data_IF_300291159489
#
_entry.id   IF_300291159489
#
_cell.length_a   1.000
_cell.length_b   1.000
_cell.length_c   1.000
_cell.angle_alpha   90.00
_cell.angle_beta   90.00
_cell.angle_gamma   90.00
#
_symmetry.space_group_name_H-M   'P 1'
#
loop_
_entity.id
_entity.type
_entity.pdbx_description
1 polymer ?
#
# COMPACT_ATOMS: atom_id res chain seq x y z
N UNK A 1 48.26 7.28 49.65
CA UNK A 1 46.87 6.21 49.71
C UNK A 1 45.64 6.64 49.94
N UNK A 2 45.41 7.78 50.56
CA UNK A 2 43.90 8.08 50.41
C UNK A 2 42.97 8.25 49.36
N UNK A 3 44.08 8.75 48.25
CA UNK A 3 43.01 9.07 46.68
C UNK A 3 42.92 7.50 46.08
N UNK A 4 43.39 6.82 46.38
CA UNK A 4 43.26 5.64 45.40
C UNK A 4 42.27 4.31 46.09
N UNK A 5 41.46 4.50 47.28
CA UNK A 5 40.18 4.04 47.47
C UNK A 5 39.07 5.04 47.46
N UNK A 6 39.30 6.28 47.27
CA UNK A 6 38.36 7.35 47.13
C UNK A 6 37.90 6.59 45.14
N UNK A 7 38.99 6.42 44.49
CA UNK A 7 38.92 6.00 43.24
C UNK A 7 38.38 4.55 42.93
N UNK A 8 38.76 3.89 43.42
CA UNK A 8 38.25 2.73 43.71
C UNK A 8 36.56 2.18 44.40
N UNK A 9 36.31 2.85 44.90
CA UNK A 9 34.87 2.74 45.68
C UNK A 9 33.71 3.32 44.58
N UNK A 10 34.69 4.56 43.84
CA UNK A 10 33.93 5.52 42.79
C UNK A 10 33.35 4.40 41.52
N UNK A 11 34.91 3.88 40.63
CA UNK A 11 34.56 2.76 39.98
C UNK A 11 33.71 1.39 40.13
N UNK A 12 33.68 1.17 41.62
CA UNK A 12 32.81 0.18 41.66
C UNK A 12 31.25 0.17 41.50
N UNK A 13 30.81 1.41 41.92
CA UNK A 13 29.65 2.01 42.04
C UNK A 13 29.23 2.55 40.31
N UNK A 14 30.07 3.02 39.49
CA UNK A 14 29.99 3.02 37.90
C UNK A 14 29.64 1.71 37.20
N UNK A 15 30.40 0.30 38.00
CA UNK A 15 30.13 -1.36 36.92
C UNK A 15 28.93 -1.14 37.75
N UNK A 16 28.84 -1.75 38.68
CA UNK A 16 27.70 -1.61 39.74
C UNK A 16 25.82 -1.02 39.01
N UNK A 17 26.45 0.26 38.31
CA UNK A 17 25.78 0.76 37.54
C UNK A 17 25.10 0.40 36.32
N UNK A 18 26.60 0.44 35.69
CA UNK A 18 26.55 -0.14 34.23
C UNK A 18 26.34 -1.83 33.78
N UNK A 19 25.95 -2.25 34.88
CA UNK A 19 25.46 -4.12 34.84
C UNK A 19 24.09 -3.66 35.40
N UNK A 20 23.41 -3.15 36.23
CA UNK A 20 22.38 -2.88 36.14
C UNK A 20 21.08 -1.97 34.88
N UNK A 21 22.00 -1.04 33.92
CA UNK A 21 21.51 -0.57 33.21
C UNK A 21 21.39 -1.31 31.56
N UNK A 22 22.77 -2.13 31.39
CA UNK A 22 23.01 -2.98 30.13
C UNK A 22 21.53 -4.13 30.30
N UNK A 23 20.80 -4.73 30.97
CA UNK A 23 19.52 -5.30 30.24
C UNK A 23 18.07 -4.59 29.97
N UNK A 24 18.36 -3.10 30.89
CA UNK A 24 17.60 -2.05 30.68
C UNK A 24 17.46 -1.44 29.05
N UNK A 25 18.96 -1.11 28.78
CA UNK A 25 19.12 -1.04 27.39
C UNK A 25 19.07 -2.13 26.47
N UNK A 26 19.53 -2.77 26.56
CA UNK A 26 18.92 -4.20 25.71
C UNK A 26 17.53 -4.63 25.49
N UNK A 27 16.87 -4.57 26.63
CA UNK A 27 15.14 -4.75 27.12
C UNK A 27 14.62 -3.31 25.86
N UNK A 28 14.99 -2.27 26.37
CA UNK A 28 14.72 -0.88 25.03
C UNK A 28 14.95 -0.99 23.73
N UNK A 29 16.21 -1.43 23.18
CA UNK A 29 16.63 -2.44 22.08
C UNK A 29 15.91 -3.21 21.27
N UNK A 30 15.39 -3.95 22.11
CA UNK A 30 14.36 -5.42 21.95
C UNK A 30 13.12 -4.88 21.36
N UNK A 31 12.74 -3.80 22.86
CA UNK A 31 11.36 -3.16 22.55
C UNK A 31 11.12 -2.53 21.53
N UNK A 32 12.11 -1.55 21.21
CA UNK A 32 12.29 -0.85 19.84
C UNK A 32 12.03 -1.53 18.50
N UNK A 33 13.08 -2.90 18.59
CA UNK A 33 13.36 -3.31 17.32
C UNK A 33 11.84 -3.98 17.08
N UNK A 34 10.76 -4.46 17.82
CA UNK A 34 9.88 -5.47 17.87
C UNK A 34 8.19 -4.51 18.02
N UNK A 35 8.42 -3.33 18.66
CA UNK A 35 7.35 -3.04 18.94
C UNK A 35 7.48 -1.26 18.36
N UNK A 36 6.69 -0.78 17.11
CA UNK A 36 6.60 0.25 16.61
C UNK A 36 6.18 1.47 17.32
N UNK A 37 7.04 1.82 18.34
CA UNK A 37 6.94 2.83 18.79
C UNK A 37 6.76 4.10 18.21
N UNK A 38 7.48 4.53 17.19
CA UNK A 38 6.98 5.60 16.38
C UNK A 38 6.05 6.18 15.19
N UNK A 39 5.09 4.56 15.63
CA UNK A 39 3.75 4.09 14.76
C UNK A 39 3.88 4.24 13.46
N UNK A 40 5.31 3.66 13.19
CA UNK A 40 5.61 3.29 11.90
C UNK A 40 6.22 1.86 11.65
N UNK A 41 6.14 1.02 10.87
CA UNK A 41 7.24 -0.74 10.77
C UNK A 41 7.26 -0.15 9.00
N UNK A 42 8.11 -0.91 8.33
CA UNK A 42 8.32 -0.62 7.40
C UNK A 42 8.88 -1.85 6.97
N UNK A 43 8.77 -3.29 5.73
CA UNK A 43 8.99 -4.09 5.15
C UNK A 43 9.18 -4.04 3.77
N UNK A 44 10.50 -4.24 3.75
CA UNK A 44 11.25 -4.09 2.21
C UNK A 44 11.61 -5.53 1.58
N UNK A 45 11.24 -6.01 0.19
CA UNK A 45 11.73 -6.99 -0.28
C UNK A 45 11.78 -6.49 -1.58
N UNK A 46 13.77 -6.87 -2.24
CA UNK A 46 14.22 -6.08 -3.26
C UNK A 46 14.68 -7.45 -4.12
N UNK A 47 14.78 -8.36 -3.68
CA UNK A 47 15.03 -9.77 -4.51
C UNK A 47 16.07 -10.07 -4.60
N UNK A 48 17.43 -9.05 -3.71
CA UNK A 48 18.54 -9.35 -3.92
C UNK A 48 19.20 -10.45 -2.71
N UNK A 49 17.79 -10.56 -1.46
CA UNK A 49 17.94 -11.29 -0.83
C UNK A 49 16.63 -11.76 0.23
N UNK A 50 16.37 -13.23 0.64
CA UNK A 50 14.97 -13.52 1.19
C UNK A 50 14.80 -12.34 2.29
N UNK A 51 13.53 -12.02 2.17
CA UNK A 51 12.94 -11.30 3.63
C UNK A 51 11.90 -11.93 4.48
N UNK A 52 12.64 -11.65 5.86
CA UNK A 52 12.24 -12.70 6.87
C UNK A 52 10.22 -11.81 7.06
N UNK A 53 10.27 -11.19 6.55
CA UNK A 53 8.79 -10.51 6.49
C UNK A 53 7.51 -10.56 5.17
N UNK A 54 8.52 -10.68 4.18
CA UNK A 54 7.96 -10.97 2.90
C UNK A 54 8.40 -11.79 1.77
N UNK A 55 7.19 -12.69 2.08
CA UNK A 55 7.45 -14.14 0.91
C UNK A 55 7.86 -13.56 -0.30
N UNK A 56 8.28 -14.57 -1.18
CA UNK A 56 8.64 -14.85 -2.70
C UNK A 56 7.49 -14.47 -3.22
N UNK A 57 7.07 -13.96 -4.17
CA UNK A 57 6.20 -13.95 -5.72
C UNK A 57 5.59 -15.62 -6.01
N UNK A 58 4.48 -15.44 -5.69
CA UNK A 58 3.89 -17.01 -6.32
C UNK A 58 2.73 -16.96 -7.13
N UNK A 59 2.40 -17.45 -7.94
CA UNK A 59 2.87 -18.88 -7.94
C UNK A 59 4.49 -18.99 -8.97
N UNK A 60 5.70 -19.57 -8.57
CA UNK A 60 6.52 -19.21 -9.48
C UNK A 60 6.78 -19.38 -11.15
N UNK A 61 5.61 -20.71 -11.20
CA UNK A 61 5.14 -20.59 -13.15
C UNK A 61 4.94 -19.09 -13.67
N UNK A 62 4.31 -18.55 -12.73
CA UNK A 62 4.30 -17.45 -13.71
C UNK A 62 5.17 -16.06 -13.42
N UNK A 63 6.67 -16.32 -12.86
CA UNK A 63 7.74 -15.56 -13.29
C UNK A 63 8.44 -16.07 -13.50
N UNK A 64 9.37 -15.14 -14.25
CA UNK A 64 11.06 -15.16 -14.58
C UNK A 64 12.04 -15.43 -13.13
N UNK A 65 13.07 -15.97 -13.84
CA UNK A 65 13.91 -16.12 -12.56
C UNK A 65 14.57 -14.71 -12.51
N UNK A 66 15.18 -14.59 -11.14
CA UNK A 66 15.30 -13.26 -10.44
C UNK A 66 16.68 -13.15 -11.37
N UNK A 67 16.63 -11.64 -12.18
CA UNK A 67 17.79 -11.25 -12.70
C UNK A 67 18.32 -10.05 -12.14
N UNK A 68 19.84 -9.77 -12.39
CA UNK A 68 20.44 -8.65 -11.82
C UNK A 68 21.06 -8.04 -12.89
N UNK A 69 20.68 -6.30 -12.74
CA UNK A 69 21.08 -5.59 -13.99
C UNK A 69 21.74 -4.47 -13.50
N UNK A 70 23.07 -4.06 -13.20
CA UNK A 70 23.23 -2.61 -13.16
C UNK A 70 23.37 -2.66 -11.38
N UNK A 71 23.23 -4.00 -10.85
CA UNK A 71 23.04 -3.95 -9.78
C UNK A 71 21.85 -4.19 -8.78
N UNK A 72 21.03 -4.15 -9.69
CA UNK A 72 19.32 -3.98 -9.38
C UNK A 72 18.86 -5.54 -9.65
N UNK A 73 18.33 -5.73 -8.56
CA UNK A 73 17.86 -6.97 -8.26
C UNK A 73 16.25 -6.68 -8.76
N UNK A 74 15.57 -7.74 -9.66
CA UNK A 74 14.43 -7.45 -9.99
C UNK A 74 13.89 -9.17 -10.60
N UNK A 75 12.32 -9.38 -10.55
CA UNK A 75 11.91 -10.25 -10.99
C UNK A 75 10.48 -9.90 -11.53
N UNK A 76 10.43 -10.76 -13.04
CA UNK A 76 9.53 -10.20 -13.82
C UNK A 76 8.37 -11.29 -13.60
N UNK A 77 6.87 -10.21 -13.65
CA UNK A 77 5.60 -11.39 -13.38
C UNK A 77 4.93 -11.56 -14.98
N UNK A 78 4.74 -12.93 -15.96
CA UNK A 78 4.41 -12.93 -16.98
C UNK A 78 2.99 -13.32 -17.28
N UNK A 79 2.75 -13.49 -15.92
CA UNK A 79 0.63 -14.00 -15.85
C UNK A 79 0.11 -13.17 -15.80
N UNK A 80 -1.25 -13.31 -15.59
CA UNK A 80 -2.47 -12.02 -15.22
C UNK A 80 -2.15 -11.95 -13.55
N UNK A 81 -1.82 -12.66 -12.55
CA UNK A 81 -1.63 -12.44 -11.33
C UNK A 81 -0.83 -13.23 -10.63
N UNK A 82 0.46 -12.66 -9.84
CA UNK A 82 1.02 -13.02 -8.61
C UNK A 82 1.14 -12.58 -7.42
N UNK A 83 0.86 -13.44 -6.49
CA UNK A 83 0.69 -13.40 -5.14
C UNK A 83 1.75 -12.83 -3.80
N UNK A 84 2.10 -12.65 -2.91
CA UNK A 84 2.57 -12.73 -1.67
C UNK A 84 2.47 -12.39 -0.25
N UNK A 85 3.13 -13.20 0.60
CA UNK A 85 2.35 -13.14 2.08
C UNK A 85 3.13 -12.30 2.74
N UNK A 86 2.63 -11.57 3.50
CA UNK A 86 3.53 -10.46 4.58
C UNK A 86 3.17 -10.87 5.84
N UNK A 87 4.33 -11.04 6.95
CA UNK A 87 4.14 -11.68 7.89
C UNK A 87 3.24 -10.49 8.93
N UNK A 88 2.36 -10.80 9.23
CA UNK A 88 1.27 -9.55 10.13
C UNK A 88 2.87 -8.95 11.23
N UNK A 89 2.97 -7.68 11.74
CA UNK A 89 3.59 -7.08 13.00
C UNK A 89 2.93 -7.54 14.13
N UNK A 90 3.65 -7.58 15.39
CA UNK A 90 2.62 -7.79 16.45
C UNK A 90 2.15 -6.43 16.88
N UNK A 91 2.33 -5.68 15.96
CA UNK A 91 1.52 -4.48 16.75
C UNK A 91 0.12 -4.39 15.69
N UNK A 92 -1.03 -4.15 16.69
CA UNK A 92 -2.16 -3.28 15.51
C UNK A 92 -1.93 -1.88 14.95
N UNK A 93 -2.03 -1.48 13.29
CA UNK A 93 -1.95 -0.50 12.51
C UNK A 93 -3.35 -0.26 11.90
N UNK A 94 -3.60 0.99 11.83
CA UNK A 94 -4.79 1.16 11.43
C UNK A 94 -4.70 1.03 9.56
N UNK A 95 -3.24 1.40 9.12
CA UNK A 95 -3.04 1.65 7.80
C UNK A 95 -2.07 0.40 7.95
N UNK A 96 -1.76 -0.16 5.70
CA UNK A 96 -1.14 -0.20 5.55
C UNK A 96 -0.39 0.51 3.79
N UNK A 97 0.54 0.41 3.52
CA UNK A 97 0.62 1.64 2.72
C UNK A 97 1.35 0.57 1.83
N UNK A 98 1.18 0.10 0.21
CA UNK A 98 1.93 -0.57 -0.44
C UNK A 98 2.40 0.26 -1.62
N UNK A 99 4.28 0.39 -1.58
CA UNK A 99 4.87 1.01 -2.34
C UNK A 99 5.12 -0.08 -3.21
N UNK A 100 5.08 -0.40 -4.86
CA UNK A 100 5.63 -1.01 -5.47
C UNK A 100 6.71 -0.22 -6.75
N UNK A 101 7.53 -0.49 -6.68
CA UNK A 101 8.73 0.04 -7.84
C UNK A 101 8.76 -1.31 -9.28
N UNK A 102 8.40 -1.01 -10.34
CA UNK A 102 8.32 -1.44 -11.42
C UNK A 102 8.57 -1.12 -12.93
N UNK A 103 8.42 -1.60 -13.45
CA UNK A 103 8.64 -1.07 -15.43
C UNK A 103 7.25 -2.10 -15.99
N UNK A 104 6.81 -1.11 -16.71
CA UNK A 104 5.37 -1.72 -17.10
C UNK A 104 5.18 -1.48 -18.56
N UNK A 105 6.05 -1.93 -19.67
CA UNK A 105 6.26 -1.87 -20.73
C UNK A 105 4.73 -1.79 -21.71
N UNK A 106 3.92 -2.66 -21.84
CA UNK A 106 3.00 -2.81 -22.30
C UNK A 106 1.59 -2.44 -21.91
N UNK A 107 1.54 -3.72 -20.86
CA UNK A 107 0.25 -3.61 -20.11
C UNK A 107 -0.78 -2.64 -19.45
N UNK A 108 -2.40 -2.74 -20.05
CA UNK A 108 -2.65 -1.91 -19.69
C UNK A 108 -3.06 -0.52 -18.22
N UNK A 109 -2.97 -2.08 -17.83
CA UNK A 109 -3.05 -1.93 -16.38
C UNK A 109 -2.78 -2.73 -15.24
N UNK A 110 -1.95 -2.03 -14.21
CA UNK A 110 -1.42 -3.22 -12.85
C UNK A 110 -2.19 -2.36 -11.59
N UNK A 111 -2.44 -3.49 -10.89
CA UNK A 111 -3.65 -3.44 -9.69
C UNK A 111 -2.31 -4.18 -8.17
N UNK A 112 -2.67 -3.29 -7.33
CA UNK A 112 -2.66 -3.88 -5.73
C UNK A 112 -3.34 -4.51 -5.47
N UNK A 113 -3.57 -5.90 -4.46
CA UNK A 113 -4.85 -6.37 -4.23
C UNK A 113 -4.61 -6.67 -2.42
N UNK A 114 -5.29 -6.40 -1.73
CA UNK A 114 -5.24 -6.97 -0.21
C UNK A 114 -6.20 -8.29 -0.05
N UNK A 115 -6.07 -9.33 0.34
CA UNK A 115 -7.23 -10.08 0.57
C UNK A 115 -7.81 -9.85 1.91
N UNK A 116 -8.98 -9.93 1.56
CA UNK A 116 -9.97 -9.31 2.87
C UNK A 116 -11.15 -10.50 3.35
N UNK A 117 -10.82 -11.85 2.52
CA UNK A 117 -11.67 -13.13 3.16
C UNK A 117 -11.16 -14.19 2.97
N UNK A 118 -11.26 -15.20 3.92
CA UNK A 118 -11.10 -16.59 3.60
C UNK A 118 -10.84 -16.83 1.91
N UNK A 119 -12.25 -16.50 1.35
CA UNK A 119 -12.79 -16.90 0.21
C UNK A 119 -11.52 -16.45 -1.02
N UNK A 120 -10.34 -15.86 -0.73
CA UNK A 120 -9.81 -15.18 -1.84
C UNK A 120 -10.26 -14.04 -2.16
N UNK A 121 -11.30 -13.10 -1.84
CA UNK A 121 -11.50 -12.20 -1.98
C UNK A 121 -10.59 -11.01 -1.88
N UNK A 122 -10.34 -10.15 -2.63
CA UNK A 122 -9.31 -9.17 -2.99
C UNK A 122 -9.69 -7.95 -3.10
N UNK A 123 -9.58 -6.47 -2.11
CA UNK A 123 -10.00 -5.25 -2.41
C UNK A 123 -8.64 -4.73 -3.10
N UNK A 124 -8.70 -4.56 -4.57
CA UNK A 124 -8.22 -4.14 -5.37
C UNK A 124 -7.92 -2.70 -5.74
N UNK A 125 -6.74 -2.02 -5.61
CA UNK A 125 -6.18 -0.40 -5.73
C UNK A 125 -5.49 -0.50 -6.91
N UNK A 126 -6.03 0.64 -8.33
CA UNK A 126 -5.00 0.79 -9.27
C UNK A 126 -3.17 1.20 -9.00
N UNK A 127 -2.23 0.63 -9.28
CA UNK A 127 -0.78 1.35 -9.23
C UNK A 127 -0.72 1.86 -10.58
N UNK A 128 -1.21 1.30 -11.58
CA UNK A 128 -1.15 1.51 -13.00
C UNK A 128 -2.36 1.82 -13.72
N UNK A 129 -2.59 3.10 -14.46
CA UNK A 129 -3.63 2.45 -15.60
C UNK A 129 -3.96 3.40 -16.88
N UNK A 130 -2.93 3.15 -17.73
CA UNK A 130 -2.53 3.61 -19.15
C UNK A 130 -3.67 3.87 -20.04
N UNK A 131 -4.52 3.67 -19.79
CA UNK A 131 -5.80 4.16 -20.38
C UNK A 131 -6.26 5.15 -19.86
N UNK A 132 -5.85 5.79 -18.68
CA UNK A 132 -6.10 6.92 -17.68
C UNK A 132 -5.21 8.22 -18.25
N UNK A 133 -3.93 7.64 -17.96
CA UNK A 133 -2.45 8.56 -18.25
C UNK A 133 -2.61 9.18 -19.65
N UNK A 134 -3.36 8.46 -20.73
CA UNK A 134 -3.16 8.64 -21.95
C UNK A 134 -4.31 9.75 -22.29
N UNK A 135 -5.42 9.95 -21.11
CA UNK A 135 -6.30 10.40 -21.63
C UNK A 135 -6.17 12.80 -21.65
N UNK A 136 -6.36 12.95 -22.86
CA UNK A 136 -6.27 14.16 -23.11
C UNK A 136 -7.59 15.13 -22.41
N UNK A 137 -8.37 14.90 -22.03
CA UNK A 137 -9.69 15.52 -21.79
C UNK A 137 -9.57 16.18 -20.69
N UNK A 138 -10.44 17.19 -20.52
CA UNK A 138 -10.85 18.34 -19.11
C UNK A 138 -10.52 17.50 -17.95
N UNK A 139 -9.40 17.67 -17.30
CA UNK A 139 -8.94 17.01 -16.22
C UNK A 139 -9.64 18.24 -14.35
N UNK A 140 -10.61 17.59 -13.98
CA UNK A 140 -10.85 18.09 -12.68
C UNK A 140 -10.50 17.32 -11.16
N UNK A 141 -9.38 18.55 -10.28
CA UNK A 141 -8.85 17.72 -9.76
C UNK A 141 -9.68 18.15 -8.01
N UNK A 142 -10.22 17.41 -6.72
CA UNK A 142 -10.19 17.62 -5.72
C UNK A 142 -9.46 16.29 -4.63
N UNK A 143 -9.96 16.44 -2.91
CA UNK A 143 -10.04 16.04 -2.18
C UNK A 143 -10.84 14.43 -2.38
N UNK A 144 -11.97 14.14 -2.94
CA UNK A 144 -12.01 13.06 -3.13
C UNK A 144 -12.10 12.38 -4.54
N UNK A 145 -11.23 13.15 -5.51
CA UNK A 145 -10.95 12.43 -6.66
C UNK A 145 -10.34 13.30 -7.82
N UNK A 146 -10.21 12.46 -8.84
CA UNK A 146 -9.98 13.10 -9.86
C UNK A 146 -11.19 13.02 -11.29
N UNK A 147 -11.57 13.28 -11.81
CA UNK A 147 -13.02 13.74 -12.67
C UNK A 147 -12.10 14.42 -14.55
N UNK A 148 -12.13 13.35 -15.23
CA UNK A 148 -11.96 13.79 -16.76
C UNK A 148 -13.14 13.61 -17.44
N UNK A 149 -13.59 14.86 -18.31
CA UNK A 149 -14.57 15.14 -18.72
C UNK A 149 -14.10 15.32 -20.26
N UNK A 150 -14.71 14.43 -21.35
CA UNK A 150 -14.31 15.21 -22.52
C UNK A 150 -15.01 15.86 -23.12
N UNK A 151 -16.00 16.72 -22.74
CA UNK A 151 -16.18 18.24 -22.85
C UNK A 151 -16.78 18.61 -21.59
N UNK A 152 -15.94 19.98 -21.34
CA UNK A 152 -15.54 20.56 -19.89
C UNK A 152 -17.62 20.79 -19.59
N UNK A 153 -17.94 19.99 -18.93
CA UNK A 153 -19.72 20.62 -18.46
C UNK A 153 -19.91 20.98 -16.95
N UNK A 154 -19.18 20.34 -15.96
CA UNK A 154 -18.79 20.81 -14.73
C UNK A 154 -17.59 21.58 -14.23
N UNK A 155 -17.35 22.46 -13.39
CA UNK A 155 -16.55 22.90 -12.81
C UNK A 155 -16.08 22.66 -11.51
N UNK A 156 -16.96 21.69 -11.21
CA UNK A 156 -16.04 21.22 -9.86
C UNK A 156 -17.02 19.71 -9.66
N UNK A 157 -16.51 19.24 -8.23
CA UNK A 157 -17.21 18.07 -8.32
C UNK A 157 -18.82 17.99 -7.49
N UNK A 158 -18.54 19.08 -6.41
CA UNK A 158 -20.09 19.50 -5.84
C UNK A 158 -20.99 19.55 -7.49
N UNK A 159 -20.41 20.71 -8.74
CA UNK A 159 -21.46 20.63 -9.20
C UNK A 159 -22.15 19.50 -10.36
N UNK A 160 -20.59 18.80 -9.64
CA UNK A 160 -21.40 16.71 -10.91
C UNK A 160 -22.43 16.28 -10.12
N UNK A 161 -22.14 16.36 -8.33
CA UNK A 161 -22.87 15.50 -7.66
C UNK A 161 -24.46 16.44 -7.54
N UNK A 162 -24.41 17.63 -7.75
CA UNK A 162 -25.52 18.62 -7.21
C UNK A 162 -26.79 17.89 -8.57
N UNK A 163 -25.59 18.51 -10.05
CA UNK A 163 -26.14 18.00 -11.54
C UNK A 163 -25.79 17.17 -11.82
N UNK A 164 -26.23 16.06 -11.24
CA UNK A 164 -26.01 14.72 -11.73
C UNK A 164 -26.16 14.35 -12.98
N UNK A 165 -25.45 13.98 -14.17
CA UNK A 165 -25.94 14.04 -15.61
C UNK A 165 -26.78 12.74 -15.93
N UNK A 166 -28.01 12.34 -16.21
CA UNK A 166 -28.74 10.89 -16.44
C UNK A 166 -27.83 10.58 -17.79
N UNK A 167 -28.03 11.28 -18.60
CA UNK A 167 -27.51 10.27 -19.72
C UNK A 167 -26.17 10.41 -20.25
N UNK A 168 -25.36 10.60 -19.65
CA UNK A 168 -24.12 10.38 -19.62
C UNK A 168 -23.28 9.12 -19.54
N UNK A 169 -22.72 8.59 -20.47
CA UNK A 169 -21.64 7.38 -20.17
C UNK A 169 -20.44 7.88 -18.86
N UNK A 170 -20.42 7.18 -18.05
CA UNK A 170 -19.67 7.34 -16.55
C UNK A 170 -18.81 6.54 -16.32
N UNK A 171 -17.57 6.14 -17.00
CA UNK A 171 -16.05 4.79 -15.96
C UNK A 171 -15.98 5.76 -14.68
N UNK A 172 -16.22 5.04 -13.70
CA UNK A 172 -15.64 5.03 -12.50
C UNK A 172 -14.26 4.09 -12.10
N UNK A 173 -13.60 4.59 -11.88
CA UNK A 173 -12.05 3.71 -11.01
C UNK A 173 -11.73 3.95 -10.31
N UNK A 174 -12.47 3.27 -9.14
CA UNK A 174 -11.80 3.08 -8.05
C UNK A 174 -12.70 4.41 -7.22
N UNK A 175 -13.68 4.80 -7.56
CA UNK A 175 -14.31 5.69 -7.24
C UNK A 175 -15.58 5.72 -6.60
N UNK A 176 -16.22 5.44 -5.33
CA UNK A 176 -17.44 5.16 -4.82
C UNK A 176 -18.58 6.78 -4.64
N UNK A 177 -18.78 6.63 -6.10
CA UNK A 177 -20.04 7.81 -6.67
C UNK A 177 -21.31 7.64 -5.68
N UNK A 178 -21.66 6.86 -5.36
CA UNK A 178 -22.91 6.58 -4.16
C UNK A 178 -22.53 6.54 -3.03
N UNK A 179 -21.29 7.27 -2.54
CA UNK A 179 -21.17 7.99 -1.67
C UNK A 179 -21.75 9.38 -1.23
N UNK A 180 -21.91 9.90 -2.28
CA UNK A 180 -21.89 11.15 -3.10
C UNK A 180 -23.23 11.87 -3.83
N UNK A 181 -23.92 10.96 -4.45
CA UNK A 181 -25.04 11.10 -5.27
C UNK A 181 -25.92 9.97 -4.70
N UNK A 182 -27.41 10.20 -4.58
CA UNK A 182 -28.32 9.44 -3.95
C UNK A 182 -28.76 8.29 -4.81
N UNK A 183 -29.15 7.12 -4.63
CA UNK A 183 -29.09 5.94 -5.04
C UNK A 183 -30.27 6.18 -5.91
N UNK A 184 -31.20 6.66 -5.70
CA UNK A 184 -32.70 7.03 -6.42
C UNK A 184 -31.70 7.99 -8.33
N UNK A 185 -30.97 8.80 -7.96
CA UNK A 185 -30.57 9.11 -9.52
C UNK A 185 -29.39 7.88 -9.63
N UNK A 186 -28.55 7.64 -9.00
CA UNK A 186 -27.29 6.43 -9.52
C UNK A 186 -28.08 4.85 -10.19
N UNK A 187 -29.17 4.68 -9.61
CA UNK A 187 -29.62 3.16 -10.03
C UNK A 187 -30.33 3.68 -11.79
N UNK A 188 -30.59 4.63 -12.34
CA UNK A 188 -30.98 4.99 -13.41
C UNK A 188 -29.89 5.01 -14.63
N UNK A 189 -28.83 4.99 -14.07
CA UNK A 189 -27.48 5.39 -15.14
C UNK A 189 -26.45 4.67 -15.26
N UNK A 190 -26.01 4.97 -16.41
CA UNK A 190 -24.88 4.22 -17.55
C UNK A 190 -23.40 4.46 -16.60
N UNK A 191 -23.54 4.35 -15.31
CA UNK A 191 -21.92 4.18 -14.58
C UNK A 191 -21.75 2.96 -14.74
N UNK A 192 -20.10 2.29 -15.58
CA UNK A 192 -19.55 1.27 -15.94
C UNK A 192 -18.28 0.94 -15.19
N UNK A 193 -17.61 0.44 -14.16
CA UNK A 193 -16.42 0.09 -13.87
C UNK A 193 -15.44 0.10 -15.07
N UNK A 194 -14.50 0.79 -14.73
CA UNK A 194 -12.81 0.73 -15.61
C UNK A 194 -12.82 -0.90 -15.86
N UNK A 195 -12.73 -1.35 -16.84
CA UNK A 195 -11.84 -2.56 -17.22
C UNK A 195 -11.06 -2.34 -18.58
N UNK A 196 -9.70 -3.14 -18.42
CA UNK A 196 -9.12 -3.07 -20.01
C UNK A 196 -9.96 -3.21 -21.28
N UNK A 197 -10.60 -3.83 -21.07
CA UNK A 197 -10.92 -4.03 -22.61
C UNK A 197 -12.40 -3.00 -22.89
N UNK A 198 -12.24 -2.03 -22.21
CA UNK A 198 -13.15 -0.76 -22.39
C UNK A 198 -12.62 -0.10 -23.27
N UNK A 199 -13.63 0.79 -23.91
CA UNK A 199 -13.10 1.10 -25.06
C UNK A 199 -13.90 3.04 -24.98
N UNK A 200 -12.73 3.94 -24.06
CA UNK A 200 -12.99 4.88 -23.49
C UNK A 200 -13.66 5.60 -24.23
N UNK A 201 -13.28 5.92 -25.36
CA UNK A 201 -13.82 6.42 -26.19
C UNK A 201 -15.51 7.05 -26.73
N UNK A 202 -16.12 5.94 -25.78
CA UNK A 202 -17.62 5.37 -26.29
C UNK A 202 -17.87 6.59 -24.58
N UNK A 203 -17.47 6.84 -23.72
CA UNK A 203 -17.87 7.32 -22.34
C UNK A 203 -17.52 8.97 -22.24
N UNK A 204 -18.28 9.50 -21.82
CA UNK A 204 -18.08 11.47 -21.57
C UNK A 204 -17.57 11.71 -21.04
N UNK A 205 -17.54 10.82 -19.43
CA UNK A 205 -16.67 11.15 -18.31
C UNK A 205 -15.69 10.22 -17.49
N UNK A 206 -14.64 10.37 -16.67
CA UNK A 206 -14.15 9.19 -16.01
C UNK A 206 -14.01 9.65 -14.49
N UNK A 207 -14.69 8.83 -13.75
CA UNK A 207 -13.98 9.21 -12.46
C UNK A 207 -13.41 8.26 -11.59
N UNK A 208 -12.16 8.90 -10.68
CA UNK A 208 -11.34 8.09 -10.13
C UNK A 208 -10.31 8.50 -9.10
N UNK A 209 -9.85 7.77 -8.60
CA UNK A 209 -9.46 7.59 -6.90
C UNK A 209 -7.75 7.44 -7.55
N UNK A 210 -7.15 6.69 -9.10
CA UNK A 210 -5.85 6.66 -8.87
C UNK A 210 -5.21 7.94 -9.07
N UNK A 211 -3.77 7.65 -8.92
CA UNK A 211 -2.59 8.56 -8.97
C UNK A 211 -1.74 7.83 -10.10
N UNK A 212 -1.40 8.76 -10.76
CA UNK A 212 -0.41 8.36 -11.71
C UNK A 212 1.02 8.48 -11.10
N UNK A 213 1.78 6.67 -11.23
CA UNK A 213 3.13 6.83 -11.04
C UNK A 213 3.97 7.54 -11.54
N UNK A 214 4.92 7.71 -10.36
CA UNK A 214 6.20 9.20 -10.54
C UNK A 214 6.74 7.69 -10.91
N UNK A 215 7.67 8.86 -12.42
CA UNK A 215 8.71 8.35 -12.74
C UNK A 215 10.42 8.57 -12.55
N UNK A 216 11.08 7.11 -12.48
CA UNK A 216 12.36 7.87 -11.93
C UNK A 216 13.42 6.27 -13.15
N UNK A 217 13.71 7.63 -13.99
CA UNK A 217 14.54 7.01 -14.77
C UNK A 217 13.41 6.22 -15.90
N UNK A 218 14.19 4.72 -15.79
CA UNK A 218 13.36 3.98 -16.32
C UNK A 218 12.23 2.86 -15.55
N UNK A 219 12.30 3.58 -14.12
CA UNK A 219 11.03 2.84 -13.32
C UNK A 219 10.13 3.52 -12.74
N UNK A 220 8.82 2.90 -12.63
CA UNK A 220 7.83 3.70 -12.18
C UNK A 220 7.15 3.23 -10.59
N UNK A 221 7.05 4.40 -9.75
CA UNK A 221 6.58 3.91 -8.65
C UNK A 221 5.33 4.67 -8.08
N UNK A 222 4.91 3.24 -7.94
CA UNK A 222 3.30 3.76 -7.23
C UNK A 222 3.11 3.48 -5.59
N UNK A 223 2.17 4.12 -5.14
CA UNK A 223 2.05 3.92 -3.68
C UNK A 223 0.36 3.62 -3.41
N UNK A 224 -0.22 2.55 -2.88
CA UNK A 224 -1.68 2.71 -2.49
C UNK A 224 -1.63 2.21 -1.05
N UNK A 225 -2.71 2.44 -0.64
CA UNK A 225 -3.23 2.32 1.45
C UNK A 225 -4.41 2.34 1.45
N UNK A 226 -4.46 0.80 2.02
CA UNK A 226 -5.44 0.10 2.62
C UNK A 226 -5.61 0.31 4.28
N UNK A 227 -6.37 0.11 4.64
CA UNK A 227 -7.47 -0.19 5.79
C UNK A 227 -6.84 -1.36 6.29
N UNK A 228 -6.01 -1.39 7.58
CA UNK A 228 -5.32 -2.61 7.67
C UNK A 228 -6.38 -3.34 9.01
N UNK A 229 -7.41 -2.75 9.40
CA UNK A 229 -8.56 -3.37 9.64
C UNK A 229 -9.19 -4.73 8.94
N UNK A 230 -9.12 -4.20 7.17
CA UNK A 230 -9.88 -5.47 6.42
C UNK A 230 -9.12 -6.41 5.75
N UNK A 231 -7.81 -6.44 6.18
CA UNK A 231 -6.78 -7.06 5.80
C UNK A 231 -7.23 -8.75 6.67
N UNK A 232 -7.42 -9.45 5.55
CA UNK A 232 -7.33 -11.03 6.09
C UNK A 232 -6.34 -11.68 6.93
N UNK A 233 -6.14 -12.38 7.60
CA UNK A 233 -5.16 -12.66 8.40
C UNK A 233 -5.32 -14.21 8.57
N UNK A 234 -4.48 -14.94 7.93
CA UNK A 234 -4.87 -16.34 8.21
C UNK A 234 -4.22 -17.47 9.35
N UNK A 235 -3.94 -18.49 9.58
CA UNK A 235 -3.85 -19.00 10.75
C UNK A 235 -2.40 -18.87 11.04
N UNK A 236 -1.67 -18.43 9.94
CA UNK A 236 0.11 -18.55 10.58
C UNK A 236 0.08 -17.15 10.49
N UNK A 237 -0.57 -16.02 10.99
CA UNK A 237 -0.27 -14.67 10.97
C UNK A 237 0.36 -13.81 9.79
N UNK A 238 0.04 -14.52 8.48
CA UNK A 238 0.45 -13.84 7.07
C UNK A 238 -1.08 -13.32 6.61
N UNK A 239 -0.76 -11.91 6.30
CA UNK A 239 -1.64 -11.28 5.06
C UNK A 239 -1.39 -11.67 4.12
N UNK A 240 -2.18 -11.67 2.58
CA UNK A 240 -2.00 -11.67 1.55
C UNK A 240 -1.99 -10.76 0.93
N UNK A 241 -1.17 -10.70 -0.10
CA UNK A 241 -1.21 -9.23 -0.85
C UNK A 241 -1.25 -9.74 -2.92
N UNK A 242 -1.59 -9.67 -4.12
CA UNK A 242 -1.66 -9.70 -5.11
C UNK A 242 -1.26 -8.82 -6.08
N UNK A 243 -0.50 -8.85 -7.03
CA UNK A 243 -0.43 -7.95 -8.08
C UNK A 243 -1.34 -8.76 -9.21
N UNK A 244 -1.53 -7.77 -9.68
CA UNK A 244 -2.58 -8.03 -11.32
C UNK A 244 -2.60 -7.70 -12.24
N UNK A 245 -1.81 -7.84 -13.23
CA UNK A 245 -2.30 -7.38 -14.48
C UNK A 245 -2.74 -8.31 -15.43
N UNK A 246 -4.32 -7.67 -15.31
CA UNK A 246 -5.23 -8.35 -16.20
C UNK A 246 -4.94 -8.63 -17.94
N UNK A 247 -4.68 -9.39 -18.41
CA UNK A 247 -4.31 -9.49 -19.85
C UNK A 247 -2.62 -9.59 -20.35
N UNK A 248 -2.36 -9.48 -19.27
CA UNK A 248 -0.69 -10.01 -19.16
C UNK A 248 0.27 -10.65 -20.23
N UNK A 249 -0.64 -11.90 -19.83
CA UNK A 249 -0.30 -13.29 -20.43
C UNK A 249 -0.44 -13.42 -21.88
N UNK A 250 -2.22 -12.54 -22.60
CA UNK A 250 -2.19 -12.58 -23.42
C UNK A 250 -1.56 -11.86 -24.85
N UNK A 251 -0.91 -10.73 -24.15
CA UNK A 251 -0.13 -9.55 -24.76
C UNK A 251 1.41 -10.47 -24.98
N UNK A 252 1.28 -11.49 -24.37
CA UNK A 252 3.10 -11.86 -24.30
C UNK A 252 4.48 -10.85 -23.70
N UNK A 253 3.10 -9.60 -22.69
CA UNK A 253 3.81 -8.78 -21.97
C UNK A 253 4.50 -9.34 -20.61
N UNK A 254 5.75 -8.87 -19.89
CA UNK A 254 6.20 -9.04 -18.79
C UNK A 254 5.92 -7.61 -18.12
N UNK A 255 6.11 -7.63 -16.78
CA UNK A 255 5.93 -6.48 -15.67
C UNK A 255 7.24 -7.11 -14.84
N UNK A 256 8.59 -5.94 -14.81
CA UNK A 256 9.37 -5.94 -13.96
C UNK A 256 9.20 -5.62 -12.61
N UNK A 257 9.45 -6.07 -11.77
CA UNK A 257 9.44 -5.71 -10.05
C UNK A 257 11.06 -5.84 -9.50
N UNK A 258 11.35 -4.38 -9.58
CA UNK A 258 12.60 -4.29 -8.50
C UNK A 258 12.58 -4.17 -6.85
N UNK A 259 10.98 -3.48 -6.83
CA UNK A 259 10.84 -3.48 -4.96
C UNK A 259 9.30 -3.54 -4.45
N UNK A 260 8.83 -4.29 -3.21
CA UNK A 260 8.41 -4.04 -3.07
C UNK A 260 8.31 -4.18 -1.44
N UNK A 261 7.68 -2.33 -1.05
CA UNK A 261 7.50 -1.90 0.35
C UNK A 261 6.19 -2.25 0.70
N UNK A 262 5.77 -2.35 1.68
CA UNK A 262 4.95 -2.03 2.89
C UNK A 262 5.21 -0.82 4.12
N UNK A 263 4.47 -0.33 3.96
CA UNK A 263 4.15 1.10 5.53
C UNK A 263 3.32 1.14 6.59
N UNK A 264 3.63 0.65 7.73
CA UNK A 264 2.17 -0.32 8.65
C UNK A 264 2.53 1.72 9.57
N UNK A 265 1.43 2.18 9.40
CA UNK A 265 1.02 3.46 10.49
C UNK A 265 -0.08 3.37 11.25
N UNK A 266 0.36 3.69 12.00
CA UNK A 266 -0.91 4.50 13.35
C UNK A 266 -0.43 5.30 14.41
N UNK A 267 -1.49 6.34 14.95
CA UNK A 267 -1.16 7.25 15.73
C UNK A 267 0.19 6.62 16.68
N UNK A 268 1.23 7.89 16.56
CA UNK A 268 2.15 7.56 17.64
C UNK A 268 1.61 7.62 19.18
N UNK A 269 2.53 6.22 20.34
CA UNK A 269 2.36 6.53 21.25
C UNK A 269 2.58 7.51 21.95
N UNK A 270 1.93 8.77 22.58
CA UNK A 270 2.10 9.32 23.59
C UNK A 270 2.00 8.97 24.61
N UNK A 271 2.89 9.51 26.09
CA UNK A 271 2.60 9.26 27.54
C UNK A 271 1.29 8.84 27.67
N UNK A 272 0.29 9.98 27.56
CA UNK A 272 -0.93 10.24 27.99
C UNK A 272 -1.85 8.40 27.37
N UNK A 273 -1.50 8.17 26.92
CA UNK A 273 -2.22 7.43 25.84
C UNK A 273 -2.01 5.93 26.87
N UNK A 274 -0.53 6.24 27.16
CA UNK A 274 0.24 4.90 27.96
C UNK A 274 -0.18 4.59 28.86
N UNK A 275 -0.30 5.81 29.79
CA UNK A 275 -0.96 6.00 31.24
C UNK A 275 -1.98 5.91 31.48
N UNK A 276 -3.01 6.07 30.13
CA UNK A 276 -4.43 5.85 29.71
C UNK A 276 -4.85 4.10 29.78
N UNK A 277 -3.56 3.47 28.83
CA UNK A 277 -4.00 1.84 29.23
C UNK A 277 -3.74 0.92 29.79
N UNK A 278 -2.66 1.91 30.31
CA UNK A 278 -2.13 1.24 32.18
C UNK A 278 -2.92 1.31 33.23
N UNK A 279 -3.70 2.25 33.34
CA UNK A 279 -5.21 2.51 34.57
C UNK A 279 -5.88 1.58 34.11
N UNK A 280 -6.31 1.39 32.69
CA UNK A 280 -7.26 0.28 32.41
C UNK A 280 -6.78 -1.29 32.71
N UNK A 281 -5.67 -1.23 32.38
CA UNK A 281 -5.13 -2.42 32.45
C UNK A 281 -4.72 -2.92 34.39
N UNK A 282 -4.98 -1.82 35.12
CA UNK A 282 -5.01 -2.10 36.35
C UNK A 282 -6.11 -1.84 37.11
N UNK A 283 -7.02 -1.38 36.11
CA UNK A 283 -8.35 -1.15 37.00
C UNK A 283 -8.59 0.12 37.69
N UNK A 284 -7.46 0.79 37.42
CA UNK A 284 -7.67 2.54 38.58
C UNK A 284 -8.04 3.32 37.80
#
# INVERSE_FOLDING_TARGET
>A
MKYQSKFLSFFDKLVKIAICLLPLILLSFVIEKNYAFSGHKDYVYDFEKDSPFISHLEPWNRLSPISEEDSVYSQSMKDDSVYFNVKKPLTSFEKITVKVTYQNPSAEMLDVGLRISQKDDYLKLPLESKLIDSLQWSKLESADGIMYQKNKEFSSFEDFYQNFPPDKKIISHNFNIKKHVSEEKTNHQNITPLRPSIKIENFDIVVTNYKTPTTSSSWQVAKNTFNYGHAYVDENDMMRFMLAAPGLRQEGAEIKIEQIELQFERAPYTAGTAIDKLKKFFKL
#
